data_IF_618515840989
#
_entry.id   IF_618515840989
#
_cell.length_a   1.000
_cell.length_b   1.000
_cell.length_c   1.000
_cell.angle_alpha   90.00
_cell.angle_beta   90.00
_cell.angle_gamma   90.00
#
_symmetry.space_group_name_H-M   'P 1'
#
loop_
_entity.id
_entity.type
_entity.pdbx_description
1 polymer ?
#
# COMPACT_ATOMS: atom_id res chain seq x y z
N UNK A 1 26.66 16.10 -78.20
CA UNK A 1 28.27 15.77 -77.63
C UNK A 1 27.85 16.67 -76.48
N UNK A 2 27.78 18.34 -76.13
CA UNK A 2 27.72 18.71 -75.00
C UNK A 2 26.47 18.38 -74.20
N UNK A 3 25.44 17.70 -74.67
CA UNK A 3 24.32 17.30 -73.26
C UNK A 3 24.81 15.96 -72.86
N UNK A 4 25.15 15.25 -73.36
CA UNK A 4 26.04 14.24 -72.59
C UNK A 4 26.99 14.31 -71.21
N UNK A 5 27.97 15.56 -71.52
CA UNK A 5 28.69 15.40 -70.66
C UNK A 5 28.15 16.37 -69.17
N UNK A 6 27.02 16.84 -69.62
CA UNK A 6 26.06 17.76 -68.19
C UNK A 6 25.44 16.58 -67.40
N UNK A 7 24.82 15.59 -68.28
CA UNK A 7 24.03 14.58 -67.58
C UNK A 7 25.26 13.76 -67.20
N UNK A 8 26.52 13.70 -67.35
CA UNK A 8 27.59 12.78 -66.31
C UNK A 8 27.98 13.48 -65.20
N UNK A 9 27.99 14.71 -65.58
CA UNK A 9 28.50 15.84 -64.26
C UNK A 9 27.59 15.89 -63.22
N UNK A 10 26.20 16.25 -63.87
CA UNK A 10 25.07 15.73 -62.55
C UNK A 10 24.67 14.29 -61.66
N UNK A 11 25.33 13.45 -62.53
CA UNK A 11 25.40 12.06 -61.81
C UNK A 11 26.62 12.03 -60.93
N UNK A 12 27.50 12.45 -61.40
CA UNK A 12 29.08 12.69 -60.59
C UNK A 12 28.63 13.85 -59.04
N UNK A 13 27.68 14.33 -59.09
CA UNK A 13 27.87 15.59 -58.47
C UNK A 13 26.78 15.20 -57.21
N UNK A 14 25.92 14.04 -58.02
CA UNK A 14 25.02 13.03 -56.72
C UNK A 14 25.67 12.43 -55.71
N UNK A 15 27.22 11.92 -55.93
CA UNK A 15 28.54 11.17 -55.57
C UNK A 15 28.76 12.06 -54.29
N UNK A 16 28.07 12.92 -54.25
CA UNK A 16 28.49 13.54 -52.94
C UNK A 16 27.38 12.76 -51.55
N UNK A 17 27.72 11.32 -51.75
CA UNK A 17 26.93 11.08 -50.53
C UNK A 17 27.66 11.59 -49.09
N UNK A 18 26.58 11.81 -48.81
CA UNK A 18 26.81 12.43 -47.07
C UNK A 18 27.55 10.75 -46.33
N UNK A 19 28.28 11.07 -46.02
CA UNK A 19 29.76 9.90 -45.85
C UNK A 19 29.00 8.97 -44.75
N UNK A 20 27.81 8.56 -44.67
CA UNK A 20 27.56 7.56 -43.93
C UNK A 20 28.34 6.08 -43.70
N UNK A 21 29.22 5.39 -42.47
CA UNK A 21 29.85 4.43 -42.48
C UNK A 21 28.59 3.67 -42.10
N UNK A 22 28.85 2.19 -42.21
CA UNK A 22 27.75 1.05 -42.03
C UNK A 22 28.37 0.52 -41.22
N UNK A 23 27.87 -0.08 -40.08
CA UNK A 23 28.96 -1.25 -39.10
C UNK A 23 27.96 -1.84 -38.45
N UNK A 24 29.04 -3.29 -37.92
CA UNK A 24 27.96 -4.44 -37.78
C UNK A 24 27.47 -4.27 -36.77
N UNK A 25 26.49 -4.41 -35.80
CA UNK A 25 25.63 -4.32 -34.51
C UNK A 25 25.10 -5.72 -33.97
N UNK A 26 24.54 -5.23 -32.48
CA UNK A 26 24.04 -6.16 -32.16
C UNK A 26 22.39 -5.39 -32.18
N UNK A 27 21.45 -6.57 -31.25
CA UNK A 27 19.93 -5.59 -31.34
C UNK A 27 19.59 -4.64 -30.43
N UNK A 28 20.90 -3.88 -29.44
CA UNK A 28 20.91 -2.89 -29.21
C UNK A 28 21.44 -1.89 -29.50
N UNK A 29 22.34 -2.02 -31.16
CA UNK A 29 22.90 -0.85 -31.55
C UNK A 29 24.41 -0.45 -31.18
N UNK A 30 24.76 -1.57 -30.10
CA UNK A 30 26.47 -1.78 -29.86
C UNK A 30 27.21 -2.27 -31.19
N UNK A 31 28.50 -1.18 -32.02
CA UNK A 31 29.19 -1.26 -32.94
C UNK A 31 30.18 -2.24 -32.69
N UNK A 32 30.09 -3.17 -33.60
CA UNK A 32 30.96 -4.22 -33.61
C UNK A 32 32.28 -4.64 -34.83
N UNK A 33 32.28 -3.28 -35.35
CA UNK A 33 33.02 -3.05 -36.55
C UNK A 33 32.21 -3.17 -38.12
N UNK A 34 33.39 -2.97 -38.71
CA UNK A 34 32.56 -2.95 -40.00
C UNK A 34 31.60 -3.83 -40.20
N UNK A 35 30.45 -3.39 -41.56
CA UNK A 35 30.06 -4.27 -41.88
C UNK A 35 29.96 -4.99 -42.91
N UNK A 36 30.14 -6.14 -43.50
CA UNK A 36 30.61 -6.84 -44.65
C UNK A 36 29.87 -7.31 -45.27
N UNK A 37 28.12 -6.55 -45.32
CA UNK A 37 27.08 -7.18 -46.10
C UNK A 37 26.25 -8.20 -45.27
N UNK A 38 27.19 -8.84 -44.24
CA UNK A 38 26.20 -10.19 -43.64
C UNK A 38 25.75 -9.67 -42.04
N UNK A 39 24.90 -10.54 -41.42
CA UNK A 39 24.49 -10.01 -40.24
C UNK A 39 22.97 -8.95 -39.88
N UNK A 40 22.49 -9.60 -38.77
CA UNK A 40 21.52 -9.18 -38.67
C UNK A 40 20.78 -7.40 -38.50
N UNK A 41 21.95 -6.92 -37.61
CA UNK A 41 21.48 -6.35 -36.79
C UNK A 41 22.77 -5.15 -37.78
N UNK A 42 22.58 -3.93 -38.51
CA UNK A 42 23.64 -2.63 -38.65
C UNK A 42 23.53 -1.32 -38.26
N UNK A 43 24.61 -0.98 -38.19
CA UNK A 43 24.01 0.83 -37.72
C UNK A 43 24.32 1.55 -38.99
N UNK A 44 23.69 2.66 -39.50
CA UNK A 44 24.39 3.57 -40.06
C UNK A 44 24.98 5.06 -39.39
N UNK A 45 26.23 5.45 -39.10
CA UNK A 45 26.79 6.37 -38.54
C UNK A 45 26.32 7.73 -40.17
N UNK A 46 25.80 8.80 -39.79
CA UNK A 46 25.60 9.96 -40.45
C UNK A 46 26.07 11.12 -39.40
N UNK A 47 26.44 12.27 -39.85
CA UNK A 47 26.85 13.03 -39.05
C UNK A 47 26.63 13.66 -38.11
N UNK A 48 25.23 13.76 -38.04
CA UNK A 48 24.48 13.81 -36.74
C UNK A 48 23.38 13.08 -36.34
N UNK A 49 23.30 11.63 -36.80
CA UNK A 49 22.50 10.62 -36.76
C UNK A 49 23.07 9.39 -36.97
N UNK A 50 22.86 8.38 -36.11
CA UNK A 50 22.75 6.92 -36.09
C UNK A 50 21.39 6.88 -35.85
N UNK A 51 21.79 5.18 -37.09
CA UNK A 51 20.45 4.31 -37.10
C UNK A 51 20.83 3.22 -37.16
N UNK A 52 19.70 2.42 -36.11
CA UNK A 52 19.79 0.76 -36.37
C UNK A 52 18.64 0.30 -36.94
N UNK A 53 19.10 -0.85 -38.06
CA UNK A 53 18.34 -1.42 -38.75
C UNK A 53 18.42 -2.77 -38.31
N UNK A 54 17.47 -3.35 -37.92
CA UNK A 54 16.98 -5.27 -37.66
C UNK A 54 16.83 -5.92 -39.54
N UNK A 55 16.48 -6.98 -39.15
CA UNK A 55 15.83 -8.16 -39.80
C UNK A 55 14.55 -7.16 -40.69
N UNK A 56 13.50 -6.64 -40.09
CA UNK A 56 12.46 -6.46 -40.40
C UNK A 56 12.75 -4.74 -40.53
N UNK A 57 13.88 -4.15 -40.67
CA UNK A 57 13.61 -2.66 -41.14
C UNK A 57 14.35 -2.21 -39.74
N UNK A 58 14.00 -0.44 -40.07
CA UNK A 58 14.74 0.39 -38.85
C UNK A 58 13.79 0.18 -37.61
N UNK A 59 14.87 0.02 -36.62
CA UNK A 59 14.61 -0.54 -35.07
C UNK A 59 14.48 0.99 -34.39
N UNK A 60 15.48 1.83 -34.53
CA UNK A 60 15.48 2.90 -33.76
C UNK A 60 16.61 4.41 -34.83
N UNK A 61 16.64 5.56 -34.52
CA UNK A 61 17.51 6.46 -34.72
C UNK A 61 17.67 7.08 -33.87
N UNK A 62 18.91 8.00 -33.84
CA UNK A 62 19.71 8.75 -32.81
C UNK A 62 20.09 9.85 -33.17
N UNK A 63 19.44 11.24 -33.24
CA UNK A 63 19.76 12.46 -33.59
C UNK A 63 20.34 13.29 -32.79
N UNK A 64 21.55 14.20 -32.92
CA UNK A 64 22.15 14.87 -31.82
C UNK A 64 22.29 16.04 -32.68
N UNK A 65 21.46 17.03 -31.32
CA UNK A 65 21.63 18.60 -32.25
C UNK A 65 22.24 19.40 -31.01
N UNK A 66 22.94 20.12 -31.55
CA UNK A 66 24.33 21.10 -30.85
C UNK A 66 23.63 22.39 -30.46
N UNK A 67 22.93 23.05 -30.52
CA UNK A 67 21.71 24.18 -30.52
C UNK A 67 21.48 24.65 -29.06
N UNK A 68 22.13 25.42 -28.59
CA UNK A 68 22.13 25.92 -27.15
C UNK A 68 22.30 24.46 -25.72
N UNK A 69 22.86 23.58 -26.12
CA UNK A 69 23.31 22.12 -25.75
C UNK A 69 23.43 21.01 -26.07
N UNK A 70 23.59 20.05 -25.84
CA UNK A 70 23.83 18.61 -26.77
C UNK A 70 22.63 17.75 -26.45
N UNK A 71 21.69 18.25 -27.45
CA UNK A 71 20.43 17.39 -26.97
C UNK A 71 20.23 16.14 -28.54
N UNK A 72 19.98 15.20 -27.56
CA UNK A 72 19.86 13.75 -28.28
C UNK A 72 18.43 13.38 -28.53
N UNK A 73 17.91 13.24 -29.55
CA UNK A 73 16.41 12.76 -29.48
C UNK A 73 16.93 10.86 -30.22
N UNK A 74 16.05 10.50 -29.60
CA UNK A 74 16.36 8.75 -29.56
C UNK A 74 14.52 8.17 -30.23
N UNK A 75 14.23 8.04 -31.44
CA UNK A 75 13.16 7.30 -32.11
C UNK A 75 12.98 6.10 -32.25
N UNK A 76 11.95 5.23 -31.88
CA UNK A 76 11.94 3.98 -31.46
C UNK A 76 11.01 3.61 -32.74
N UNK A 77 11.03 2.55 -33.13
CA UNK A 77 10.59 2.04 -34.13
C UNK A 77 9.54 0.85 -33.92
N UNK A 78 8.38 0.88 -34.32
CA UNK A 78 7.44 -0.59 -34.16
C UNK A 78 6.62 -0.84 -35.90
N UNK A 79 6.90 -1.54 -36.07
CA UNK A 79 5.67 -1.83 -37.15
C UNK A 79 5.84 -0.76 -38.57
N UNK A 80 7.56 -0.03 -38.44
CA UNK A 80 7.44 0.75 -39.30
C UNK A 80 7.33 2.13 -39.05
N UNK A 81 6.24 2.40 -38.12
CA UNK A 81 5.98 3.53 -37.31
C UNK A 81 6.91 4.08 -35.57
N UNK A 82 6.60 5.00 -35.91
CA UNK A 82 7.59 5.81 -34.67
C UNK A 82 6.52 5.33 -33.40
N UNK A 83 7.56 4.49 -32.26
CA UNK A 83 6.66 4.24 -31.37
C UNK A 83 6.95 4.58 -29.89
N UNK A 84 7.94 5.06 -29.80
CA UNK A 84 8.40 6.14 -28.86
C UNK A 84 9.67 6.75 -29.01
N UNK A 85 9.44 8.26 -28.72
CA UNK A 85 10.40 9.47 -28.78
C UNK A 85 10.45 9.65 -27.44
N UNK A 86 12.26 9.57 -26.98
CA UNK A 86 12.94 10.39 -25.59
C UNK A 86 13.57 11.40 -26.68
N UNK A 87 13.70 12.43 -25.66
CA UNK A 87 14.70 13.76 -25.77
C UNK A 87 15.50 13.48 -24.55
N UNK A 88 16.95 13.40 -25.01
CA UNK A 88 18.15 13.65 -23.86
C UNK A 88 18.37 14.84 -23.76
N UNK A 89 18.91 16.14 -22.53
CA UNK A 89 19.59 17.17 -22.89
C UNK A 89 21.00 16.72 -21.82
N UNK A 90 21.91 16.66 -22.45
CA UNK A 90 23.30 16.88 -21.17
C UNK A 90 23.16 15.32 -20.55
N UNK A 91 22.64 14.47 -21.36
CA UNK A 91 22.25 12.86 -20.52
C UNK A 91 21.21 13.08 -19.91
N UNK A 92 20.62 13.56 -19.51
CA UNK A 92 19.43 13.61 -18.66
C UNK A 92 17.87 13.43 -19.61
N UNK A 93 16.88 12.55 -19.37
CA UNK A 93 16.01 12.58 -19.96
C UNK A 93 14.69 13.60 -19.65
N UNK A 94 14.40 14.35 -20.94
CA UNK A 94 13.48 15.82 -20.41
C UNK A 94 12.20 15.46 -21.09
N UNK A 95 11.89 14.46 -22.16
CA UNK A 95 10.93 14.25 -22.56
C UNK A 95 10.69 12.31 -23.07
N UNK A 96 9.61 12.16 -22.79
CA UNK A 96 9.00 10.63 -23.35
C UNK A 96 7.76 10.87 -23.91
N UNK A 97 7.88 10.37 -25.22
CA UNK A 97 6.12 10.25 -26.00
C UNK A 97 6.60 9.17 -26.49
N UNK A 98 4.89 8.08 -26.45
CA UNK A 98 4.27 7.12 -26.77
C UNK A 98 3.05 7.50 -26.95
N UNK A 99 2.27 7.11 -28.22
CA UNK A 99 1.19 7.83 -28.85
C UNK A 99 0.67 8.74 -28.42
N UNK A 100 -0.47 8.98 -27.83
CA UNK A 100 -0.44 10.25 -27.48
C UNK A 100 -0.33 10.91 -25.98
N UNK A 101 -0.06 9.69 -25.32
CA UNK A 101 1.19 10.23 -23.95
C UNK A 101 2.29 10.81 -24.36
N UNK A 102 2.54 12.07 -23.54
CA UNK A 102 3.73 12.84 -23.29
C UNK A 102 4.07 12.58 -21.97
N UNK A 103 5.78 12.57 -21.42
CA UNK A 103 5.85 12.49 -20.22
C UNK A 103 7.25 13.91 -20.52
N UNK A 104 6.87 14.92 -19.40
CA UNK A 104 8.01 16.00 -19.31
C UNK A 104 8.63 15.82 -17.86
N UNK A 105 9.92 15.77 -17.81
CA UNK A 105 10.99 15.90 -16.91
C UNK A 105 11.34 16.70 -16.40
N UNK A 106 11.80 17.21 -15.35
CA UNK A 106 12.25 18.42 -15.03
C UNK A 106 13.59 17.95 -13.59
N UNK A 107 14.37 18.52 -13.73
CA UNK A 107 15.29 18.36 -12.76
C UNK A 107 15.84 19.89 -11.84
N UNK A 108 15.91 20.06 -11.02
CA UNK A 108 16.72 20.61 -10.13
C UNK A 108 18.36 21.02 -10.43
N UNK A 109 19.14 22.10 -9.98
CA UNK A 109 20.44 22.51 -10.72
C UNK A 109 21.15 21.67 -9.91
N UNK A 110 21.08 20.87 -9.21
CA UNK A 110 21.89 19.60 -8.58
C UNK A 110 21.68 18.19 -8.91
N UNK A 111 20.99 18.41 -10.08
CA UNK A 111 20.26 17.14 -11.12
C UNK A 111 19.46 16.41 -10.90
N UNK A 112 18.67 16.47 -9.73
CA UNK A 112 17.91 15.43 -8.68
C UNK A 112 15.95 15.66 -9.66
N UNK A 113 15.67 14.92 -9.71
CA UNK A 113 14.13 14.76 -10.71
C UNK A 113 13.43 16.01 -9.74
N UNK A 114 12.95 16.65 -10.21
CA UNK A 114 12.19 17.61 -9.07
C UNK A 114 10.97 17.28 -9.60
N UNK A 115 10.63 17.69 -10.83
CA UNK A 115 9.03 16.85 -11.44
C UNK A 115 8.81 16.20 -12.70
N UNK A 116 7.34 15.62 -12.88
CA UNK A 116 7.83 14.60 -13.80
C UNK A 116 5.70 14.85 -14.12
N UNK A 117 5.58 15.49 -15.25
CA UNK A 117 4.40 16.07 -15.39
C UNK A 117 4.04 14.68 -17.10
N UNK A 118 2.54 14.75 -16.61
CA UNK A 118 2.32 13.19 -17.78
C UNK A 118 1.29 14.31 -18.51
N UNK A 119 0.73 14.30 -19.59
CA UNK A 119 -0.34 14.37 -20.09
C UNK A 119 -0.67 13.20 -21.44
N UNK A 120 -1.83 13.38 -21.65
CA UNK A 120 -2.40 12.67 -22.98
C UNK A 120 -3.21 13.67 -23.88
N UNK A 121 -3.44 13.37 -24.92
CA UNK A 121 -4.09 13.81 -25.90
C UNK A 121 -3.70 15.99 -25.57
N UNK A 122 -2.82 16.19 -24.90
CA UNK A 122 -2.65 17.59 -24.73
C UNK A 122 -2.86 18.07 -23.54
N UNK A 123 -3.92 16.58 -22.37
CA UNK A 123 -5.01 17.67 -21.59
C UNK A 123 -3.73 16.48 -19.83
N UNK A 124 -3.59 17.20 -19.04
CA UNK A 124 -2.90 17.09 -17.52
C UNK A 124 -3.42 15.63 -17.11
N UNK A 125 -2.98 14.66 -17.44
CA UNK A 125 -3.41 13.48 -16.58
C UNK A 125 -2.75 13.37 -15.09
N UNK A 126 -1.43 13.70 -14.83
CA UNK A 126 -0.56 13.72 -13.38
C UNK A 126 0.47 14.80 -13.64
N UNK A 127 0.92 15.06 -12.54
CA UNK A 127 2.09 15.85 -12.31
C UNK A 127 2.51 15.47 -11.05
N UNK A 128 3.57 14.84 -10.58
CA UNK A 128 4.79 14.37 -9.41
C UNK A 128 5.61 15.42 -9.45
N UNK A 129 5.70 16.28 -8.17
CA UNK A 129 6.92 16.54 -7.39
C UNK A 129 7.62 16.13 -6.19
N UNK A 130 8.63 16.09 -6.45
CA UNK A 130 9.84 15.42 -5.63
C UNK A 130 10.75 16.45 -5.14
N UNK A 131 10.46 16.07 -3.21
CA UNK A 131 10.75 16.90 -2.48
C UNK A 131 12.49 15.87 -2.30
N UNK A 132 13.50 16.54 -1.87
CA UNK A 132 14.65 15.59 -1.03
C UNK A 132 14.75 16.79 -0.13
N UNK A 133 15.31 15.59 1.50
CA UNK A 133 16.14 16.34 2.37
C UNK A 133 17.47 15.55 2.53
N UNK A 134 18.48 16.01 2.96
CA UNK A 134 20.05 15.80 2.92
C UNK A 134 20.22 14.76 1.75
N UNK A 135 19.71 14.90 0.47
CA UNK A 135 20.31 14.25 -0.79
C UNK A 135 19.07 12.73 -0.94
N UNK A 136 18.57 12.53 0.01
CA UNK A 136 17.60 11.56 0.24
C UNK A 136 15.77 12.08 -0.25
N UNK A 137 15.45 11.16 -0.80
CA UNK A 137 14.03 11.73 -1.42
C UNK A 137 12.76 11.82 0.12
N UNK A 138 12.47 12.76 0.18
CA UNK A 138 11.79 12.57 1.11
C UNK A 138 9.80 13.33 1.21
N UNK A 139 9.93 13.86 -0.04
CA UNK A 139 8.33 13.48 -0.55
C UNK A 139 8.19 13.62 -1.63
N UNK A 140 6.82 13.04 -1.96
CA UNK A 140 6.21 13.24 -3.87
C UNK A 140 4.69 13.88 -3.72
N UNK A 141 4.62 14.48 -4.24
CA UNK A 141 3.42 15.35 -4.23
C UNK A 141 2.93 14.57 -5.55
N UNK A 142 1.46 14.29 -5.60
CA UNK A 142 1.07 13.39 -7.28
C UNK A 142 -0.80 14.44 -7.05
N UNK A 143 -0.40 15.12 -8.07
CA UNK A 143 -1.71 15.80 -8.55
C UNK A 143 -2.12 15.01 -9.63
N UNK A 144 -3.51 15.05 -9.80
CA UNK A 144 -4.32 14.57 -10.79
C UNK A 144 -5.58 15.64 -10.96
N UNK A 145 -6.14 15.63 -12.15
CA UNK A 145 -7.20 16.11 -12.41
C UNK A 145 -8.43 16.34 -10.94
N UNK A 146 -8.43 17.39 -10.46
CA UNK A 146 -9.46 17.06 -8.85
C UNK A 146 -8.95 16.43 -7.89
N UNK A 147 -7.78 15.41 -7.79
CA UNK A 147 -7.11 15.22 -6.62
C UNK A 147 -5.90 15.60 -6.87
N UNK A 148 -5.29 15.27 -4.78
CA UNK A 148 -4.06 15.44 -4.89
C UNK A 148 -3.84 14.36 -3.57
N UNK A 149 -2.49 14.02 -3.79
CA UNK A 149 -2.23 13.03 -2.72
C UNK A 149 -0.64 13.34 -2.09
N UNK A 150 0.19 13.39 -0.95
CA UNK A 150 1.26 13.63 -0.74
C UNK A 150 2.02 12.25 -0.40
N UNK A 151 2.79 11.84 -0.72
CA UNK A 151 3.82 10.75 -0.11
C UNK A 151 4.76 11.07 0.65
N UNK A 152 4.99 11.02 1.97
CA UNK A 152 6.52 11.34 2.71
C UNK A 152 7.05 9.94 3.28
N UNK A 153 8.60 10.34 3.79
CA UNK A 153 9.26 9.25 3.50
C UNK A 153 10.62 9.57 4.33
N UNK A 154 11.21 9.13 5.75
CA UNK A 154 12.08 9.53 6.29
C UNK A 154 12.38 8.60 7.30
N UNK A 155 13.15 9.26 8.86
CA UNK A 155 13.50 8.63 9.66
C UNK A 155 12.81 9.42 10.96
N UNK A 156 11.81 8.76 11.93
CA UNK A 156 11.78 9.17 12.96
C UNK A 156 12.75 8.78 14.05
N UNK A 157 13.44 9.33 14.57
CA UNK A 157 14.91 8.96 15.46
C UNK A 157 15.65 7.63 14.55
N UNK A 158 15.35 6.01 15.03
CA UNK A 158 16.01 5.33 14.29
C UNK A 158 15.24 4.32 13.20
N UNK A 159 13.71 4.56 13.25
CA UNK A 159 12.40 4.27 12.51
C UNK A 159 12.31 4.73 11.31
N UNK A 160 12.81 3.63 10.19
CA UNK A 160 12.16 4.40 9.08
C UNK A 160 10.32 4.53 9.23
N UNK A 161 10.13 5.60 8.46
CA UNK A 161 8.40 5.85 7.75
C UNK A 161 8.08 5.78 6.83
N UNK A 162 7.16 5.49 6.50
CA UNK A 162 6.26 6.07 5.36
C UNK A 162 4.99 6.76 5.70
N UNK A 163 4.87 7.69 4.77
CA UNK A 163 2.73 8.17 4.80
C UNK A 163 2.43 8.44 3.80
N UNK A 164 0.86 8.12 3.91
CA UNK A 164 0.26 8.60 2.23
C UNK A 164 -0.97 9.26 2.83
N UNK A 165 -1.14 10.36 2.40
CA UNK A 165 -2.19 11.49 2.76
C UNK A 165 -2.84 11.97 0.84
N UNK A 166 -4.54 11.78 1.39
CA UNK A 166 -4.90 12.56 -0.17
C UNK A 166 -6.23 13.22 0.72
N UNK A 167 -7.20 13.90 -0.11
CA UNK A 167 -8.53 14.66 0.80
C UNK A 167 -9.60 13.29 1.29
N UNK A 168 -9.12 12.26 1.47
CA UNK A 168 -10.29 11.68 2.37
C UNK A 168 -9.76 10.81 3.87
N UNK A 169 -8.33 11.44 3.64
CA UNK A 169 -7.15 10.76 4.96
C UNK A 169 -5.98 10.57 4.56
N UNK A 170 -5.53 9.70 5.29
CA UNK A 170 -4.22 9.33 5.56
C UNK A 170 -3.65 7.86 6.21
N UNK A 171 -2.80 7.24 5.82
CA UNK A 171 -1.88 6.05 6.65
C UNK A 171 -0.37 6.72 6.52
N UNK A 172 -0.12 6.06 8.32
CA UNK A 172 1.44 6.05 8.62
C UNK A 172 1.71 4.77 8.81
N UNK A 173 3.29 4.89 7.95
CA UNK A 173 3.67 3.06 8.59
C UNK A 173 4.68 3.41 8.85
N UNK A 174 4.93 2.68 10.31
CA UNK A 174 6.59 2.74 10.92
C UNK A 174 7.09 1.32 10.47
N UNK A 175 8.25 0.95 10.41
CA UNK A 175 9.02 0.26 10.52
C UNK A 175 9.82 0.35 11.53
N UNK A 176 9.95 -1.39 12.72
CA UNK A 176 10.53 -1.46 13.10
C UNK A 176 11.70 -2.13 13.06
N UNK A 177 13.13 -2.14 13.79
CA UNK A 177 14.52 -2.58 13.38
C UNK A 177 14.51 -4.62 13.45
N UNK A 178 13.27 -4.74 13.56
CA UNK A 178 12.69 -6.39 13.75
C UNK A 178 12.26 -6.46 12.34
N UNK A 179 11.67 -5.21 11.00
CA UNK A 179 11.13 -5.69 10.55
C UNK A 179 9.41 -5.61 10.57
N UNK A 180 8.91 -5.70 11.80
CA UNK A 180 7.46 -5.40 12.31
C UNK A 180 7.17 -3.89 11.48
N UNK A 181 6.32 -4.09 10.74
CA UNK A 181 5.05 -2.71 10.53
C UNK A 181 3.88 -2.36 11.72
N UNK A 182 3.90 -1.28 11.77
CA UNK A 182 2.82 -0.36 12.81
C UNK A 182 2.43 0.54 11.60
N UNK A 183 1.39 0.40 11.58
CA UNK A 183 0.22 1.64 11.02
C UNK A 183 -1.07 1.53 11.46
N UNK A 184 -0.92 3.25 11.31
CA UNK A 184 -1.82 4.47 11.95
C UNK A 184 -2.42 5.10 10.47
N UNK A 185 -4.43 5.27 10.98
CA UNK A 185 -5.10 5.64 9.96
C UNK A 185 -6.09 6.46 10.13
N UNK A 186 -6.23 7.46 9.48
CA UNK A 186 -7.11 8.58 9.34
C UNK A 186 -7.82 9.10 8.58
N UNK A 187 -9.03 9.78 9.25
CA UNK A 187 -10.13 9.76 7.68
C UNK A 187 -10.48 11.82 8.17
N UNK A 188 -10.27 12.04 7.23
CA UNK A 188 -10.42 13.66 6.76
C UNK A 188 -9.64 14.39 8.09
N UNK A 189 -10.18 15.40 9.23
CA UNK A 189 -9.01 15.91 9.66
C UNK A 189 -9.07 15.00 11.32
N UNK A 190 -9.86 13.85 11.43
CA UNK A 190 -10.00 12.93 12.65
C UNK A 190 -8.86 12.10 12.89
N UNK A 191 -8.15 12.04 13.61
CA UNK A 191 -7.20 10.62 14.00
C UNK A 191 -8.26 9.45 14.50
N UNK A 192 -7.66 8.54 13.09
CA UNK A 192 -8.51 7.36 13.64
C UNK A 192 -8.31 6.62 14.88
N UNK A 193 -8.72 6.48 15.85
CA UNK A 193 -8.46 5.60 17.10
C UNK A 193 -6.75 5.79 17.34
N UNK A 194 -6.30 6.33 18.28
CA UNK A 194 -4.89 6.22 18.97
C UNK A 194 -4.97 4.83 19.37
N UNK A 195 -4.17 3.55 18.99
CA UNK A 195 -3.88 2.21 19.30
C UNK A 195 -2.27 2.55 19.96
N UNK A 196 -2.42 2.24 20.76
CA UNK A 196 -0.83 1.72 21.84
C UNK A 196 -0.38 0.60 22.57
N UNK A 197 0.21 -0.08 21.90
CA UNK A 197 0.95 -1.32 22.75
C UNK A 197 1.71 -1.37 23.55
N UNK A 198 1.49 -2.03 24.39
CA UNK A 198 2.51 -2.56 25.65
C UNK A 198 2.74 -3.73 26.16
N UNK A 199 4.22 -4.15 25.64
CA UNK A 199 4.61 -5.64 25.72
C UNK A 199 5.36 -5.83 27.45
N UNK A 200 5.34 -7.02 27.67
CA UNK A 200 5.66 -7.14 29.29
C UNK A 200 6.74 -8.39 29.43
N UNK A 201 7.47 -8.47 29.86
CA UNK A 201 9.14 -9.30 29.87
C UNK A 201 8.36 -10.55 30.26
N UNK A 202 6.72 -11.08 30.26
CA UNK A 202 6.95 -12.29 30.44
C UNK A 202 5.86 -12.86 29.06
N UNK A 203 6.38 -11.94 28.36
CA UNK A 203 5.62 -11.81 26.80
C UNK A 203 4.16 -11.89 26.54
N UNK A 204 3.63 -11.20 27.38
CA UNK A 204 1.67 -10.87 27.89
C UNK A 204 1.99 -9.33 26.88
N UNK A 205 0.75 -8.94 26.51
CA UNK A 205 0.97 -7.62 25.96
C UNK A 205 -0.63 -6.90 25.96
N UNK A 206 -0.22 -5.47 26.44
CA UNK A 206 -1.97 -4.57 26.45
C UNK A 206 -1.92 -3.90 24.97
N UNK A 207 -3.49 -3.97 24.33
CA UNK A 207 -3.81 -3.09 23.59
C UNK A 207 -4.59 -1.79 24.40
N UNK A 208 -4.41 -0.53 23.85
CA UNK A 208 -4.76 0.61 24.66
C UNK A 208 -5.52 1.30 23.19
N UNK A 209 -6.77 1.35 23.14
CA UNK A 209 -7.93 2.21 22.35
C UNK A 209 -8.18 3.31 22.80
N UNK A 210 -7.97 4.45 22.13
CA UNK A 210 -8.48 5.68 22.64
C UNK A 210 -9.44 6.34 21.40
N UNK A 211 -10.94 6.01 21.86
CA UNK A 211 -12.15 6.66 21.49
C UNK A 211 -12.48 8.07 22.05
N UNK A 212 -13.51 8.93 21.33
CA UNK A 212 -13.71 9.93 22.12
C UNK A 212 -14.24 9.74 23.01
N UNK A 213 -15.60 8.09 22.53
CA UNK A 213 -16.42 7.76 24.05
C UNK A 213 -15.86 7.04 25.13
N UNK A 214 -14.54 6.99 24.93
CA UNK A 214 -13.71 6.39 26.15
C UNK A 214 -12.69 5.50 25.82
N UNK A 215 -11.56 4.88 26.58
CA UNK A 215 -10.77 4.47 26.62
C UNK A 215 -11.13 2.76 26.42
N UNK A 216 -10.47 2.19 25.79
CA UNK A 216 -10.60 0.42 25.84
C UNK A 216 -9.13 -0.30 25.82
N UNK A 217 -8.87 -0.99 26.74
CA UNK A 217 -7.66 -1.56 27.15
C UNK A 217 -8.14 -3.59 27.57
N UNK A 218 -7.69 -4.09 26.41
CA UNK A 218 -7.26 -5.20 26.23
C UNK A 218 -6.27 -5.85 26.38
N UNK A 219 -6.13 -6.91 27.41
CA UNK A 219 -4.78 -7.36 27.78
C UNK A 219 -5.40 -9.05 27.11
N UNK A 220 -3.82 -9.48 26.46
CA UNK A 220 -3.22 -10.60 26.42
C UNK A 220 -2.57 -11.40 26.86
N UNK A 221 -2.31 -12.50 27.29
CA UNK A 221 -1.50 -13.82 27.59
C UNK A 221 0.10 -13.67 26.63
N UNK A 222 0.81 -14.36 27.10
CA UNK A 222 1.47 -14.77 26.28
C UNK A 222 1.67 -15.46 25.09
N UNK A 223 0.08 -16.68 25.02
CA UNK A 223 0.20 -17.16 23.62
C UNK A 223 -0.97 -16.70 23.39
N UNK A 224 -0.78 -15.10 23.00
CA UNK A 224 -1.53 -14.18 22.58
C UNK A 224 -3.64 -14.37 22.65
N UNK A 225 -4.02 -15.15 23.76
CA UNK A 225 -5.43 -15.32 23.93
C UNK A 225 -5.78 -13.91 25.09
N UNK A 226 -6.83 -13.55 24.92
CA UNK A 226 -7.51 -12.39 25.21
C UNK A 226 -7.98 -12.58 26.67
N UNK A 227 -7.13 -11.85 27.53
CA UNK A 227 -7.64 -12.36 29.42
C UNK A 227 -8.13 -11.57 29.88
N UNK A 228 -8.50 -10.23 29.42
CA UNK A 228 -8.79 -8.85 30.11
C UNK A 228 -9.04 -8.07 28.61
N UNK A 229 -10.87 -7.27 28.91
CA UNK A 229 -10.81 -6.16 28.09
C UNK A 229 -11.88 -5.54 29.40
N UNK A 230 -11.31 -4.14 29.19
CA UNK A 230 -11.92 -2.87 30.32
C UNK A 230 -12.19 -1.67 29.09
N UNK A 231 -13.88 -1.17 29.23
CA UNK A 231 -14.56 -0.18 28.11
C UNK A 231 -14.77 0.68 29.55
N UNK A 232 -15.48 2.06 29.42
CA UNK A 232 -15.47 2.48 30.57
C UNK A 232 -16.84 2.52 31.32
N UNK A 233 -17.66 1.31 31.06
CA UNK A 233 -18.95 0.49 30.97
C UNK A 233 -18.98 -0.88 31.90
N UNK A 234 -17.82 -1.66 31.54
CA UNK A 234 -17.35 -2.59 32.27
C UNK A 234 -15.95 -3.38 32.20
N UNK A 235 -15.94 -4.31 32.65
CA UNK A 235 -14.34 -5.08 32.75
C UNK A 235 -14.60 -6.87 32.57
N UNK A 236 -14.68 -6.75 31.07
CA UNK A 236 -14.79 -8.55 31.37
C UNK A 236 -13.24 -9.59 30.98
N UNK A 237 -13.07 -10.31 32.44
CA UNK A 237 -12.23 -11.23 32.12
C UNK A 237 -12.43 -12.56 31.62
N UNK A 238 -11.74 -13.64 31.13
CA UNK A 238 -11.50 -14.29 30.16
C UNK A 238 -10.88 -15.44 31.16
N UNK A 239 -11.51 -17.07 30.87
CA UNK A 239 -10.19 -18.12 31.21
C UNK A 239 -10.65 -18.88 30.50
N UNK A 240 -9.60 -19.64 29.89
CA UNK A 240 -9.23 -20.56 28.69
C UNK A 240 -8.63 -21.97 29.96
N UNK A 241 -8.97 -23.32 29.41
CA UNK A 241 -8.46 -24.66 29.42
C UNK A 241 -7.18 -24.90 28.24
N UNK A 242 -6.80 -25.74 29.00
CA UNK A 242 -5.26 -25.77 28.49
C UNK A 242 -5.39 -26.49 26.60
N UNK A 243 -6.73 -26.66 26.50
CA UNK A 243 -6.92 -27.03 24.49
C UNK A 243 -7.22 -25.03 23.92
N UNK A 244 -7.07 -24.35 24.62
CA UNK A 244 -7.27 -22.94 24.42
C UNK A 244 -8.81 -22.29 24.36
N UNK A 245 -9.64 -23.19 24.55
CA UNK A 245 -11.22 -23.44 24.75
C UNK A 245 -11.58 -22.28 26.36
N UNK A 246 -12.63 -21.35 25.43
CA UNK A 246 -12.83 -20.57 26.80
C UNK A 246 -13.54 -21.13 27.71
N UNK A 247 -13.64 -20.75 29.09
CA UNK A 247 -14.41 -22.09 30.24
C UNK A 247 -15.37 -20.68 30.57
N UNK A 248 -14.60 -19.87 31.01
CA UNK A 248 -15.09 -19.05 32.29
C UNK A 248 -15.32 -17.28 31.51
N UNK A 249 -16.50 -16.46 31.16
CA UNK A 249 -16.46 -15.38 31.06
C UNK A 249 -17.41 -14.68 32.21
N UNK A 250 -16.11 -13.49 32.94
CA UNK A 250 -16.66 -12.81 33.92
C UNK A 250 -17.24 -11.25 33.81
N UNK A 251 -17.90 -10.54 33.82
CA UNK A 251 -18.62 -9.34 33.41
C UNK A 251 -18.68 -8.62 33.91
N UNK A 252 -17.95 -7.39 34.61
CA UNK A 252 -18.44 -6.33 35.96
C UNK A 252 -18.29 -5.22 35.35
N UNK A 253 -20.46 -4.97 35.78
CA UNK A 253 -20.56 -3.24 35.07
C UNK A 253 -20.03 -2.46 36.39
N UNK A 254 -19.81 -0.89 36.19
CA UNK A 254 -19.37 -0.25 36.99
C UNK A 254 -20.83 -0.21 38.08
N UNK A 255 -22.00 -0.57 38.21
CA UNK A 255 -23.02 -0.52 39.36
C UNK A 255 -22.54 -1.56 39.74
N UNK A 256 -21.42 -2.75 39.75
CA UNK A 256 -21.28 -3.93 40.61
C UNK A 256 -22.31 -4.89 40.56
N UNK A 257 -23.07 -4.68 39.55
CA UNK A 257 -23.09 -6.21 38.75
C UNK A 257 -22.25 -6.92 38.19
N UNK A 258 -22.43 -8.47 38.71
CA UNK A 258 -21.78 -8.92 37.59
C UNK A 258 -21.93 -10.19 37.33
N UNK A 259 -21.90 -10.36 35.91
CA UNK A 259 -22.28 -11.63 35.06
C UNK A 259 -21.02 -12.47 35.16
N UNK A 260 -21.07 -13.93 35.40
CA UNK A 260 -20.60 -14.99 35.24
C UNK A 260 -20.83 -16.10 34.06
N UNK A 261 -20.06 -16.44 33.05
CA UNK A 261 -20.77 -17.10 32.05
C UNK A 261 -19.70 -18.23 31.73
N UNK A 262 -20.16 -19.61 31.81
CA UNK A 262 -19.61 -21.01 31.80
C UNK A 262 -19.68 -21.72 30.81
N UNK A 263 -18.73 -21.89 30.34
CA UNK A 263 -18.78 -22.43 28.81
C UNK A 263 -17.77 -23.92 28.57
N UNK A 264 -18.89 -24.87 28.47
CA UNK A 264 -18.18 -26.09 28.12
C UNK A 264 -17.67 -26.59 26.30
N UNK A 265 -16.86 -27.24 25.42
CA UNK A 265 -17.07 -27.42 24.53
C UNK A 265 -17.19 -26.39 23.41
N UNK A 266 -17.20 -24.94 23.67
CA UNK A 266 -17.74 -23.95 23.09
C UNK A 266 -19.18 -23.89 23.57
N UNK A 267 -19.74 -24.01 24.10
CA UNK A 267 -21.32 -23.85 24.49
C UNK A 267 -21.23 -23.09 25.36
N UNK A 268 -22.36 -22.85 25.86
CA UNK A 268 -22.79 -21.34 27.30
C UNK A 268 -23.44 -22.38 27.92
N UNK A 269 -23.20 -22.69 28.58
CA UNK A 269 -23.98 -23.74 30.01
C UNK A 269 -24.28 -23.61 30.90
N UNK A 270 -24.03 -22.43 31.32
CA UNK A 270 -24.15 -21.73 32.72
C UNK A 270 -23.91 -19.86 33.06
N UNK A 271 -24.87 -19.44 33.17
CA UNK A 271 -24.52 -17.83 33.83
C UNK A 271 -25.30 -17.66 34.96
N UNK A 272 -24.36 -17.07 35.71
CA UNK A 272 -24.62 -16.62 37.85
C UNK A 272 -24.55 -14.68 36.72
N UNK A 273 -25.88 -14.46 37.50
CA UNK A 273 -25.90 -12.50 37.79
C UNK A 273 -25.95 -12.03 39.61
N UNK A 274 -24.48 -11.84 40.02
CA UNK A 274 -24.29 -11.22 40.81
C UNK A 274 -24.81 -10.25 41.09
N UNK A 275 -25.29 -9.57 42.35
CA UNK A 275 -25.19 -7.82 42.88
C UNK A 275 -24.58 -7.73 44.58
N UNK A 276 -23.74 -6.64 44.39
CA UNK A 276 -23.21 -6.33 45.59
C UNK A 276 -22.49 -7.62 46.18
N UNK A 277 -21.90 -8.98 45.39
CA UNK A 277 -21.38 -10.08 45.91
C UNK A 277 -22.50 -11.19 46.11
N UNK A 278 -24.28 -11.08 46.17
CA UNK A 278 -24.95 -12.14 46.04
C UNK A 278 -25.38 -12.45 45.06
N UNK A 279 -25.51 -13.86 44.91
CA UNK A 279 -26.59 -14.67 43.58
C UNK A 279 -27.83 -13.61 43.88
N UNK A 280 -28.19 -13.16 42.10
CA UNK A 280 -29.60 -12.79 42.04
C UNK A 280 -30.69 -14.14 41.46
N UNK A 281 -29.51 -14.40 40.29
CA UNK A 281 -30.10 -15.44 38.88
C UNK A 281 -28.67 -16.56 38.63
N UNK A 282 -29.05 -17.45 38.61
CA UNK A 282 -28.81 -18.50 38.12
C UNK A 282 -29.14 -19.59 36.77
N UNK A 283 -28.21 -19.27 35.68
CA UNK A 283 -29.50 -20.05 34.67
C UNK A 283 -28.37 -21.21 34.14
N UNK A 284 -29.33 -22.35 34.01
CA UNK A 284 -28.21 -23.79 33.73
C UNK A 284 -29.20 -24.00 32.20
N UNK A 285 -28.41 -24.20 30.99
CA UNK A 285 -28.60 -24.26 29.78
C UNK A 285 -28.33 -25.88 29.68
N UNK A 286 -29.48 -26.32 29.24
CA UNK A 286 -30.01 -27.85 28.81
C UNK A 286 -29.26 -27.95 27.12
N UNK A 287 -28.99 -29.57 26.90
CA UNK A 287 -28.78 -29.63 25.71
C UNK A 287 -29.56 -30.02 24.56
N UNK A 288 -30.98 -29.99 24.74
CA UNK A 288 -31.82 -29.70 23.91
C UNK A 288 -32.74 -28.22 24.17
N UNK A 289 -31.67 -27.22 24.49
CA UNK A 289 -32.04 -26.06 24.47
C UNK A 289 -33.30 -25.29 25.37
N UNK A 290 -33.31 -25.58 26.47
CA UNK A 290 -34.42 -25.65 27.56
C UNK A 290 -33.44 -24.96 28.90
N UNK A 291 -33.84 -23.91 29.16
CA UNK A 291 -32.99 -23.33 30.05
C UNK A 291 -33.81 -23.81 31.86
N UNK A 292 -32.77 -23.59 33.17
CA UNK A 292 -33.40 -23.31 34.25
C UNK A 292 -33.03 -22.39 35.33
N UNK A 293 -33.46 -21.49 35.67
CA UNK A 293 -33.35 -20.36 35.87
C UNK A 293 -33.93 -20.15 37.62
N UNK A 294 -32.50 -20.57 38.48
CA UNK A 294 -32.42 -20.20 39.81
C UNK A 294 -32.83 -19.07 39.93
N UNK A 295 -33.94 -18.68 41.09
CA UNK A 295 -34.15 -16.98 41.67
C UNK A 295 -33.69 -16.54 43.04
N UNK A 296 -32.86 -15.88 43.56
CA UNK A 296 -32.30 -15.64 44.63
C UNK A 296 -33.19 -14.57 45.29
N UNK A 297 -33.10 -14.69 46.81
CA UNK A 297 -33.11 -13.36 47.72
C UNK A 297 -32.54 -13.09 48.52
N UNK A 298 -31.96 -12.00 48.79
CA UNK A 298 -30.93 -11.86 49.44
C UNK A 298 -29.89 -13.31 49.82
N UNK A 299 -29.54 -13.78 48.69
CA UNK A 299 -28.25 -14.78 48.49
C UNK A 299 -29.09 -16.21 48.44
N UNK A 300 -30.31 -16.17 48.51
CA UNK A 300 -31.02 -17.49 49.08
C UNK A 300 -31.82 -17.80 47.75
N UNK A 301 -31.97 -18.99 47.61
CA UNK A 301 -32.79 -19.77 46.01
C UNK A 301 -34.16 -19.79 46.72
N UNK A 302 -34.82 -19.28 45.80
CA UNK A 302 -36.90 -19.21 46.29
C UNK A 302 -37.06 -19.75 45.35
N UNK A 303 -37.02 -19.93 43.96
CA UNK A 303 -37.86 -20.45 43.08
C UNK A 303 -36.97 -20.77 41.81
N UNK A 304 -37.19 -22.21 41.27
CA UNK A 304 -36.81 -22.55 40.08
C UNK A 304 -37.84 -22.63 38.67
N UNK A 305 -37.35 -21.71 38.18
CA UNK A 305 -38.13 -21.61 36.81
C UNK A 305 -37.52 -22.30 35.34
N UNK A 306 -38.23 -23.32 35.01
CA UNK A 306 -38.22 -23.33 33.57
C UNK A 306 -38.68 -23.09 32.48
N UNK A 307 -37.90 -22.74 31.64
CA UNK A 307 -38.24 -22.65 30.24
C UNK A 307 -37.91 -23.24 29.05
N UNK A 308 -38.79 -23.04 28.25
CA UNK A 308 -38.76 -23.39 26.93
C UNK A 308 -37.53 -23.21 26.07
N UNK A 309 -36.97 -24.16 24.52
CA UNK A 309 -36.33 -23.87 24.12
C UNK A 309 -36.32 -22.03 23.29
N UNK A 310 -37.67 -22.01 23.47
CA UNK A 310 -37.49 -20.52 22.88
C UNK A 310 -37.28 -19.05 24.09
N UNK A 311 -36.79 -19.41 25.22
CA UNK A 311 -36.37 -18.47 26.01
C UNK A 311 -37.55 -17.73 26.72
N UNK A 312 -38.49 -18.04 26.19
CA UNK A 312 -39.96 -17.14 26.75
C UNK A 312 -41.14 -17.47 27.46
N UNK A 313 -41.48 -19.46 26.82
CA UNK A 313 -42.33 -19.81 27.88
C UNK A 313 -41.92 -20.46 28.90
N UNK A 314 -42.83 -20.34 29.71
CA UNK A 314 -42.34 -20.92 31.30
C UNK A 314 -43.12 -22.39 30.81
N UNK A 315 -42.09 -23.26 31.09
CA UNK A 315 -43.08 -24.86 31.29
C UNK A 315 -43.39 -25.54 32.55
N UNK A 316 -42.44 -24.78 34.05
CA UNK A 316 -42.40 -25.10 35.08
C UNK A 316 -42.25 -24.17 35.67
N UNK A 317 -42.55 -24.06 37.55
CA UNK A 317 -42.24 -23.00 38.42
C UNK A 317 -42.14 -24.09 39.99
N UNK A 318 -41.05 -24.14 40.27
CA UNK A 318 -41.32 -25.32 41.51
C UNK A 318 -40.53 -23.65 42.91
N UNK A 319 -41.51 -23.45 43.78
CA UNK A 319 -40.65 -22.38 45.17
C UNK A 319 -40.27 -23.56 45.92
N UNK A 320 -39.37 -23.14 47.19
CA UNK A 320 -38.11 -23.66 48.07
C UNK A 320 -38.59 -22.92 49.28
#
# INVERSE_FOLDING_TARGET
MKRLLLACAILLCLGSLIAGSLRLSNSIGQDRGVWTGEGAFRLALLPNQTQLYGPDGLVWTKQTFDEEGRQVQVTRYADGKPDLVEVYQDGLLMQMQSGSAVVYYHYATDGLLSQLTTLIGGQLESARIYSYAGGSLSSILTVTPGQSNLRTFGMLKELAYFSFYDQDGGQLFTTLDNGRTIAEFWVGEEKAEEISVVTYEDGSFSLIRRKPEGEILERYDAQGLLVSSKTPSYLTEYRYNESRDLTEQRITEMDGRVMIKMYESGSLVSAIEEIQGQSVKHTRYNEDGSSIQTLYSEGKPYADVTYAVDGKRVLSIVYY
#
